data_IF_912680852982
#
_entry.id   IF_912680852982
#
_cell.length_a   1.000
_cell.length_b   1.000
_cell.length_c   1.000
_cell.angle_alpha   90.00
_cell.angle_beta   90.00
_cell.angle_gamma   90.00
#
_symmetry.space_group_name_H-M   'P 1'
#
loop_
_entity.id
_entity.type
_entity.pdbx_description
1 polymer ?
#
# COMPACT_ATOMS: atom_id res chain seq x y z
N UNK A 1 7.35 13.37 8.37
CA UNK A 1 6.91 11.67 7.06
C UNK A 1 5.80 11.38 7.38
N UNK A 2 4.45 11.70 6.24
CA UNK A 2 3.83 10.87 6.68
C UNK A 2 3.68 9.85 5.95
N UNK A 3 3.72 8.67 5.81
CA UNK A 3 3.33 7.51 4.90
C UNK A 3 2.05 6.98 5.32
N UNK A 4 0.67 7.10 4.20
CA UNK A 4 -0.20 6.36 4.42
C UNK A 4 -0.14 5.08 3.89
N UNK A 5 -1.05 4.17 4.51
CA UNK A 5 -1.38 2.66 4.16
C UNK A 5 -2.49 2.31 3.68
N UNK A 6 -3.32 2.23 2.35
CA UNK A 6 -4.55 2.25 2.98
C UNK A 6 -4.44 0.72 1.98
N UNK A 7 -5.15 -0.13 2.81
CA UNK A 7 -5.79 -1.26 2.76
C UNK A 7 -7.34 -1.74 2.24
N UNK A 8 -7.63 -2.79 1.23
CA UNK A 8 -8.48 -2.81 1.27
C UNK A 8 -8.86 -4.73 1.01
N UNK A 9 -9.71 -5.11 2.08
CA UNK A 9 -9.75 -6.88 2.78
C UNK A 9 -11.12 -6.90 2.01
N UNK A 10 -10.37 -8.07 1.09
CA UNK A 10 -12.16 -9.37 0.90
C UNK A 10 -12.14 -9.88 2.40
N UNK A 11 -13.73 -9.85 2.87
CA UNK A 11 -13.74 -10.51 4.04
C UNK A 11 -14.20 -12.03 3.57
N UNK A 12 -13.47 -13.15 4.32
CA UNK A 12 -13.52 -14.45 4.22
C UNK A 12 -14.27 -15.06 5.24
N UNK A 13 -15.61 -15.05 5.33
CA UNK A 13 -16.19 -15.79 6.39
C UNK A 13 -15.69 -16.34 7.89
N UNK A 14 -15.26 -15.59 8.85
CA UNK A 14 -15.58 -15.87 9.77
C UNK A 14 -16.24 -15.12 10.64
N UNK A 15 -17.52 -15.41 11.24
CA UNK A 15 -18.83 -14.83 11.81
C UNK A 15 -17.90 -13.64 13.18
N UNK A 16 -18.60 -12.23 13.29
CA UNK A 16 -18.85 -11.61 14.32
C UNK A 16 -18.16 -10.48 14.80
N UNK A 17 -17.26 -10.29 14.20
CA UNK A 17 -16.19 -8.73 14.66
C UNK A 17 -15.70 -7.13 13.61
N UNK A 18 -16.35 -7.34 12.07
CA UNK A 18 -15.74 -7.03 11.39
C UNK A 18 -16.56 -6.31 10.36
N UNK A 19 -17.91 -6.08 10.48
CA UNK A 19 -19.54 -5.57 9.79
C UNK A 19 -18.82 -3.70 10.28
N UNK A 20 -19.02 -3.15 9.32
CA UNK A 20 -19.69 -1.63 9.15
C UNK A 20 -18.60 -0.46 9.60
N UNK A 21 -17.27 -0.30 9.90
CA UNK A 21 -16.41 0.78 10.34
C UNK A 21 -15.17 1.06 9.10
N UNK A 22 -15.48 1.63 8.27
CA UNK A 22 -14.15 2.47 7.81
C UNK A 22 -13.08 2.52 9.11
N UNK A 23 -12.10 1.73 8.84
CA UNK A 23 -11.14 2.06 9.95
C UNK A 23 -9.99 3.05 9.45
N UNK A 24 -9.61 4.15 9.95
CA UNK A 24 -8.82 4.91 10.19
C UNK A 24 -7.50 5.03 11.48
N UNK A 25 -6.66 4.45 11.33
CA UNK A 25 -5.66 4.44 12.59
C UNK A 25 -4.59 4.86 12.44
N UNK A 26 -3.97 5.34 13.20
CA UNK A 26 -2.80 6.04 13.25
C UNK A 26 -2.07 4.70 13.98
N UNK A 27 -0.94 3.84 13.17
CA UNK A 27 0.27 3.60 14.15
C UNK A 27 0.97 3.88 14.74
N UNK A 28 1.78 3.15 15.51
CA UNK A 28 2.95 3.68 16.41
C UNK A 28 3.96 4.77 15.81
N UNK A 29 4.62 3.89 14.82
CA UNK A 29 5.48 4.67 13.68
C UNK A 29 4.91 5.49 12.78
N UNK A 30 3.76 6.41 13.36
CA UNK A 30 3.04 7.44 12.84
C UNK A 30 2.74 6.81 11.45
N UNK A 31 2.45 6.08 10.84
CA UNK A 31 1.83 5.67 9.46
C UNK A 31 0.35 5.51 9.40
N UNK A 32 -0.35 5.99 8.74
CA UNK A 32 -2.14 6.63 8.69
C UNK A 32 -2.30 4.96 8.01
N UNK A 33 -3.09 4.25 8.66
CA UNK A 33 -4.05 3.03 7.95
C UNK A 33 -4.73 3.04 7.85
N UNK A 34 -5.62 2.84 6.48
CA UNK A 34 -7.05 3.11 6.08
C UNK A 34 -7.53 2.01 5.53
N UNK A 35 -8.72 1.09 6.20
CA UNK A 35 -9.04 0.16 5.91
C UNK A 35 -10.57 0.25 5.44
N UNK A 36 -10.75 -0.30 3.87
CA UNK A 36 -12.03 0.65 3.22
C UNK A 36 -12.74 -1.03 2.72
N UNK A 37 -13.60 -1.70 3.66
CA UNK A 37 -14.14 -2.95 2.82
C UNK A 37 -15.37 -2.43 1.82
N UNK A 38 -14.89 -3.25 0.50
CA UNK A 38 -15.43 -3.49 -0.25
C UNK A 38 -15.98 -4.42 -0.92
N UNK A 39 -17.31 -4.43 -1.24
CA UNK A 39 -18.11 -5.95 -2.19
C UNK A 39 -17.39 -5.60 -3.75
N UNK A 40 -17.70 -6.83 -3.86
CA UNK A 40 -18.17 -7.03 -5.43
C UNK A 40 -16.99 -7.38 -6.57
N UNK A 41 -15.77 -7.23 -5.24
CA UNK A 41 -14.06 -7.07 -5.96
C UNK A 41 -13.37 -8.35 -6.47
N UNK A 42 -14.67 -9.68 -6.74
CA UNK A 42 -14.41 -10.66 -8.08
C UNK A 42 -12.88 -11.80 -7.12
N UNK A 43 -12.21 -11.33 -6.11
CA UNK A 43 -11.64 -12.02 -5.23
C UNK A 43 -10.27 -11.54 -5.14
N UNK A 44 -10.22 -9.81 -5.53
CA UNK A 44 -9.26 -8.84 -5.13
C UNK A 44 -9.34 -8.28 -4.07
N UNK A 45 -7.95 -8.32 -3.72
CA UNK A 45 -7.99 -6.99 -2.36
C UNK A 45 -6.69 -5.92 -3.26
N UNK A 46 -6.65 -4.73 -2.77
CA UNK A 46 -5.90 -3.43 -3.78
C UNK A 46 -5.21 -3.06 -2.13
N UNK A 47 -4.42 -2.66 -2.40
CA UNK A 47 -3.47 -2.50 -1.12
C UNK A 47 -2.93 -0.73 -1.57
N UNK A 48 -2.71 0.14 -1.19
CA UNK A 48 -1.92 1.50 -1.55
C UNK A 48 -1.01 1.74 -0.58
N UNK A 49 0.34 2.53 -0.95
CA UNK A 49 1.17 2.82 0.06
C UNK A 49 1.61 4.32 -0.75
N UNK A 50 1.23 5.73 -0.22
CA UNK A 50 1.34 6.75 -0.30
C UNK A 50 2.52 7.00 0.25
N UNK A 51 3.57 7.85 0.14
CA UNK A 51 4.53 8.80 0.64
C UNK A 51 4.45 9.92 0.51
N UNK A 52 3.94 10.81 1.28
CA UNK A 52 4.00 12.34 0.98
C UNK A 52 4.99 13.37 0.56
N UNK A 53 6.11 12.61 -0.02
CA UNK A 53 6.93 13.03 -0.73
C UNK A 53 6.99 12.71 -2.00
N UNK A 54 7.50 13.97 -3.13
CA UNK A 54 7.16 13.50 -4.22
C UNK A 54 8.21 14.86 -5.27
N UNK A 55 8.00 15.06 -6.75
CA UNK A 55 9.17 15.77 -7.44
C UNK A 55 9.66 17.49 -6.73
N UNK A 56 8.40 17.33 -5.96
CA UNK A 56 8.54 18.79 -5.18
C UNK A 56 9.81 19.19 -4.29
N UNK A 57 9.82 18.08 -3.55
CA UNK A 57 10.72 17.90 -2.09
C UNK A 57 12.78 18.06 -3.10
N UNK A 58 12.20 17.96 -4.31
CA UNK A 58 14.15 17.71 -5.33
C UNK A 58 14.64 18.91 -5.02
N UNK A 59 15.61 18.97 -4.70
CA UNK A 59 16.57 20.49 -5.75
C UNK A 59 16.87 19.91 -6.96
N UNK A 60 17.52 21.18 -7.53
CA UNK A 60 18.32 21.35 -9.22
C UNK A 60 18.61 20.03 -9.29
N UNK A 61 19.77 19.73 -8.29
CA UNK A 61 21.13 18.64 -8.42
C UNK A 61 20.69 17.77 -8.85
N UNK A 62 19.13 16.86 -7.81
CA UNK A 62 18.73 16.23 -7.85
C UNK A 62 17.37 15.80 -8.26
N UNK A 63 16.92 16.59 -9.19
CA UNK A 63 15.67 16.74 -10.39
C UNK A 63 15.68 14.80 -10.89
N UNK A 64 14.43 14.31 -10.35
CA UNK A 64 13.96 12.96 -11.11
C UNK A 64 14.13 12.06 -10.06
N UNK A 65 14.69 12.17 -8.82
CA UNK A 65 15.67 11.08 -8.05
C UNK A 65 14.43 10.25 -7.14
N UNK A 66 13.38 11.21 -7.01
CA UNK A 66 12.19 10.69 -6.57
C UNK A 66 11.23 9.83 -7.17
N UNK A 67 11.19 10.10 -8.31
CA UNK A 67 10.43 8.94 -9.90
C UNK A 67 11.72 7.55 -10.22
N UNK A 68 13.34 8.15 -9.86
CA UNK A 68 13.67 6.94 -10.19
C UNK A 68 13.99 5.98 -9.25
N UNK A 69 13.80 6.49 -7.87
CA UNK A 69 13.81 5.79 -6.43
C UNK A 69 12.48 4.58 -6.46
N UNK A 70 10.92 5.42 -7.35
CA UNK A 70 9.96 4.59 -7.70
C UNK A 70 10.12 3.77 -8.09
N UNK A 71 11.17 3.63 -9.66
CA UNK A 71 11.24 2.21 -10.42
C UNK A 71 12.65 1.03 -9.78
N UNK A 72 13.06 2.01 -8.61
CA UNK A 72 13.99 0.97 -8.04
C UNK A 72 13.65 0.01 -7.66
N UNK A 73 12.34 0.38 -6.42
CA UNK A 73 12.14 0.38 -5.73
C UNK A 73 10.79 -0.93 -6.36
N UNK A 74 9.81 -0.81 -7.90
CA UNK A 74 9.25 -1.34 -8.17
C UNK A 74 10.47 -2.84 -9.10
N UNK A 75 11.61 -2.53 -9.14
CA UNK A 75 11.78 -3.93 -9.73
C UNK A 75 12.83 -4.71 -9.07
N UNK A 76 12.48 -4.88 -7.36
CA UNK A 76 12.09 -5.70 -6.62
C UNK A 76 10.51 -6.71 -6.98
N UNK A 77 9.99 -6.60 -7.31
CA UNK A 77 8.60 -6.81 -7.55
C UNK A 77 8.85 -8.29 -8.69
N UNK A 78 8.68 -9.46 -8.88
CA UNK A 78 8.27 -10.28 -9.86
C UNK A 78 7.14 -9.82 -10.55
N UNK A 79 7.49 -9.68 -11.92
CA UNK A 79 6.52 -8.99 -13.36
C UNK A 79 6.02 -10.52 -13.68
N UNK A 80 6.48 -12.30 -13.43
CA UNK A 80 5.91 -12.84 -13.41
C UNK A 80 5.22 -13.54 -12.73
N UNK A 81 4.73 -12.73 -11.41
CA UNK A 81 3.74 -13.21 -10.44
C UNK A 81 2.61 -13.46 -10.92
N UNK A 82 1.00 -14.55 -10.99
CA UNK A 82 0.43 -13.71 -11.46
C UNK A 82 -0.45 -13.78 -10.41
N UNK A 83 -0.09 -13.51 -8.75
CA UNK A 83 -1.09 -13.79 -7.75
C UNK A 83 -1.05 -12.30 -7.43
N UNK A 84 -0.27 -11.10 -7.55
CA UNK A 84 -0.66 -10.01 -7.51
C UNK A 84 0.08 -8.71 -9.13
N UNK A 85 -0.32 -7.61 -9.13
CA UNK A 85 -0.32 -6.63 -10.09
C UNK A 85 0.11 -5.74 -9.24
N UNK A 86 1.30 -4.74 -9.93
CA UNK A 86 1.49 -3.71 -9.05
C UNK A 86 2.25 -2.48 -10.03
N UNK A 87 1.80 -1.62 -9.26
CA UNK A 87 2.19 -0.11 -10.48
C UNK A 87 2.34 1.04 -9.15
N UNK A 88 3.30 2.12 -9.58
CA UNK A 88 3.52 2.90 -9.19
C UNK A 88 3.61 4.41 -9.90
N UNK A 89 3.41 5.74 -8.75
CA UNK A 89 3.26 6.88 -9.81
C UNK A 89 3.75 7.82 -8.67
N UNK A 90 4.86 8.68 -9.34
CA UNK A 90 5.24 9.67 -8.64
C UNK A 90 4.94 10.84 -9.08
N UNK A 91 3.90 11.84 -7.93
CA UNK A 91 3.86 13.87 -8.46
C UNK A 91 4.38 14.38 -8.24
N UNK A 92 4.09 15.64 -8.44
CA UNK A 92 4.81 16.72 -7.67
C UNK A 92 4.98 16.50 -6.03
N UNK A 93 3.66 16.07 -5.56
CA UNK A 93 3.68 16.16 -3.74
C UNK A 93 3.95 14.89 -3.30
N UNK A 94 3.61 14.01 -3.96
CA UNK A 94 3.59 12.16 -3.40
C UNK A 94 4.06 11.26 -4.30
N UNK A 95 4.48 9.86 -3.75
CA UNK A 95 5.17 9.08 -4.91
C UNK A 95 3.85 7.36 -4.10
N UNK A 96 3.05 7.30 -4.96
CA UNK A 96 1.93 6.08 -4.19
C UNK A 96 2.48 4.67 -5.37
N UNK A 97 2.50 3.73 -4.69
CA UNK A 97 2.51 1.95 -5.49
C UNK A 97 1.33 1.78 -4.81
N UNK A 98 0.97 0.63 -5.73
CA UNK A 98 -0.25 0.09 -5.72
C UNK A 98 -0.16 -1.58 -6.05
N UNK A 99 -1.12 -2.15 -5.13
CA UNK A 99 -1.11 -3.68 -5.63
C UNK A 99 -2.36 -3.98 -5.57
N UNK A 100 -2.51 -4.68 -6.90
CA UNK A 100 -3.77 -5.84 -6.99
C UNK A 100 -3.48 -7.33 -6.33
N UNK A 101 -4.10 -7.95 -5.27
CA UNK A 101 -3.58 -9.33 -4.55
C UNK A 101 -5.03 -9.90 -4.93
N UNK A 102 -4.73 -11.47 -5.25
CA UNK A 102 -5.91 -12.20 -5.55
C UNK A 102 -5.56 -13.01 -3.63
N UNK A 103 -7.09 -12.79 -3.51
CA UNK A 103 -7.42 -13.28 -1.77
C UNK A 103 -5.77 -13.64 -0.84
N UNK A 104 -6.06 -15.05 -1.02
CA UNK A 104 -4.61 -15.95 0.39
C UNK A 104 -2.92 -14.43 0.78
N UNK A 105 -2.22 -14.03 -0.58
CA UNK A 105 -1.78 -12.65 -0.37
C UNK A 105 -1.78 -12.10 0.55
N UNK A 106 -2.88 -11.42 0.71
CA UNK A 106 -3.21 -10.45 1.63
C UNK A 106 -2.87 -10.51 2.82
N UNK A 107 -2.54 -11.93 3.70
CA UNK A 107 -2.44 -12.38 4.91
C UNK A 107 -0.22 -12.60 5.13
N UNK A 108 -0.14 -12.59 3.70
CA UNK A 108 1.41 -12.71 3.46
C UNK A 108 1.85 -11.25 3.83
N UNK A 109 1.13 -10.05 2.76
CA UNK A 109 1.07 -8.94 2.94
C UNK A 109 1.08 -8.43 4.23
N UNK A 110 -0.19 -8.48 5.28
CA UNK A 110 -0.22 -8.38 6.15
C UNK A 110 0.66 -8.86 7.77
N UNK A 111 1.41 -10.11 7.30
CA UNK A 111 2.07 -10.60 8.38
C UNK A 111 3.77 -9.71 8.07
N UNK A 112 3.63 -9.57 6.92
CA UNK A 112 4.99 -8.28 7.19
C UNK A 112 4.67 -6.91 7.56
N UNK A 113 3.50 -6.45 7.45
CA UNK A 113 2.88 -5.28 8.19
C UNK A 113 2.70 -5.43 9.49
N UNK A 114 2.65 -6.20 10.04
CA UNK A 114 2.99 -6.62 11.88
C UNK A 114 3.75 -6.87 12.36
N UNK A 115 4.78 -7.34 11.53
CA UNK A 115 6.25 -7.46 11.90
C UNK A 115 7.37 -5.78 12.02
N UNK A 116 7.32 -5.28 10.88
CA UNK A 116 7.75 -4.06 10.53
C UNK A 116 7.28 -2.78 10.99
N UNK A 117 5.90 -3.23 11.72
CA UNK A 117 5.42 -1.64 11.95
C UNK A 117 4.69 -1.69 13.81
N UNK A 118 5.44 -2.83 14.46
CA UNK A 118 5.67 -3.13 15.99
C UNK A 118 6.72 -2.15 16.37
N UNK A 119 7.40 -1.40 15.85
CA UNK A 119 8.59 -0.93 16.68
C UNK A 119 8.47 0.88 16.06
#
# INVERSE_FOLDING_TARGET
MQSFIAYKQRLIERSDWLVENNFFSKCENQITKCVFPLENLQGMNYIALTINVGSSSEDIENAGIAHFLEHVQMNFFDKNEKRYLCSAYTDFYSTTYYFDCKGYIVRVCNRYHTEYFKR
#
